data_IF_296656063863
#
_entry.id   IF_296656063863
#
_cell.length_a   1.000
_cell.length_b   1.000
_cell.length_c   1.000
_cell.angle_alpha   90.00
_cell.angle_beta   90.00
_cell.angle_gamma   90.00
#
_symmetry.space_group_name_H-M   'P 1'
#
loop_
_entity.id
_entity.type
_entity.pdbx_description
1 polymer ?
#
# COMPACT_ATOMS: atom_id res chain seq x y z
N UNK A 1 -6.89 3.68 -45.29
CA UNK A 1 -8.32 3.08 -44.58
C UNK A 1 -9.36 3.96 -44.87
N UNK A 2 -10.10 4.18 -45.72
CA UNK A 2 -10.84 5.00 -46.15
C UNK A 2 -12.48 4.85 -45.06
N UNK A 3 -12.41 6.32 -44.43
CA UNK A 3 -13.63 6.15 -43.21
C UNK A 3 -15.22 6.39 -44.07
N UNK A 4 -15.04 6.52 -45.16
CA UNK A 4 -16.33 6.55 -46.11
C UNK A 4 -16.79 5.45 -45.95
N UNK A 5 -16.37 3.84 -46.21
CA UNK A 5 -16.91 3.09 -46.07
C UNK A 5 -16.90 2.18 -44.55
N UNK A 6 -16.75 3.10 -43.63
CA UNK A 6 -17.32 2.47 -42.69
C UNK A 6 -18.93 3.15 -42.11
N UNK A 7 -18.84 4.08 -42.80
CA UNK A 7 -20.45 4.70 -42.83
C UNK A 7 -21.51 4.53 -43.66
N UNK A 8 -21.05 3.47 -44.69
CA UNK A 8 -21.67 3.01 -45.31
C UNK A 8 -22.67 1.69 -44.65
N UNK A 9 -21.84 0.88 -44.07
CA UNK A 9 -22.76 -0.48 -43.47
C UNK A 9 -23.97 0.15 -42.27
N UNK A 10 -23.64 1.46 -41.91
CA UNK A 10 -24.86 1.93 -40.58
C UNK A 10 -25.90 2.20 -41.47
N UNK A 11 -26.35 2.31 -42.40
CA UNK A 11 -27.01 3.24 -43.20
C UNK A 11 -28.82 2.03 -43.33
N UNK A 12 -28.70 1.15 -42.58
CA UNK A 12 -29.71 0.06 -42.46
C UNK A 12 -30.17 -0.98 -41.49
N UNK A 13 -29.48 -0.18 -40.29
CA UNK A 13 -30.15 -0.80 -38.90
C UNK A 13 -30.97 -0.15 -38.58
N UNK A 14 -32.24 -0.16 -38.37
CA UNK A 14 -33.60 0.60 -37.85
C UNK A 14 -33.12 0.53 -36.04
N UNK A 15 -32.42 0.97 -35.57
CA UNK A 15 -32.51 1.89 -34.11
C UNK A 15 -33.20 2.32 -33.60
N UNK A 16 -34.44 1.63 -33.00
CA UNK A 16 -35.04 1.93 -32.17
C UNK A 16 -34.76 2.79 -31.28
N UNK A 17 -34.63 3.99 -31.35
CA UNK A 17 -34.07 5.17 -29.94
C UNK A 17 -36.07 4.67 -28.96
N UNK A 18 -35.01 4.95 -27.75
CA UNK A 18 -36.40 4.83 -26.37
C UNK A 18 -36.62 6.08 -26.04
N UNK A 19 -38.13 6.05 -26.28
CA UNK A 19 -38.89 7.12 -26.03
C UNK A 19 -38.78 7.74 -24.86
N UNK A 20 -38.59 8.98 -24.68
CA UNK A 20 -38.58 9.84 -23.88
C UNK A 20 -38.72 9.64 -22.15
N UNK A 21 -37.38 9.48 -21.49
CA UNK A 21 -37.87 9.63 -19.90
C UNK A 21 -37.58 11.29 -19.73
N UNK A 22 -38.87 12.34 -19.53
CA UNK A 22 -38.76 13.57 -19.00
C UNK A 22 -37.68 13.49 -17.88
N UNK A 23 -36.29 14.09 -18.39
CA UNK A 23 -35.49 14.95 -17.49
C UNK A 23 -35.85 16.82 -17.43
N UNK A 24 -36.23 16.78 -16.36
CA UNK A 24 -36.23 18.55 -16.18
C UNK A 24 -34.85 18.88 -16.38
N UNK A 25 -34.65 19.74 -16.96
CA UNK A 25 -33.78 20.63 -17.91
C UNK A 25 -34.00 21.81 -16.78
N UNK A 26 -32.60 21.78 -16.38
CA UNK A 26 -32.23 23.14 -15.27
C UNK A 26 -32.05 24.25 -16.02
N UNK A 27 -33.47 25.17 -15.55
CA UNK A 27 -33.89 26.60 -16.39
C UNK A 27 -32.26 27.06 -16.91
N UNK A 28 -31.22 26.79 -16.17
CA UNK A 28 -30.15 27.66 -16.28
C UNK A 28 -29.08 27.82 -17.50
N UNK A 29 -29.65 26.55 -18.37
CA UNK A 29 -28.43 26.12 -19.57
C UNK A 29 -29.58 26.20 -20.94
N UNK A 30 -30.67 27.00 -21.29
CA UNK A 30 -31.43 27.20 -22.53
C UNK A 30 -31.08 28.79 -22.57
N UNK A 31 -30.49 29.68 -22.06
CA UNK A 31 -30.44 30.74 -23.11
C UNK A 31 -28.18 31.36 -23.27
N UNK A 32 -27.39 30.06 -23.22
CA UNK A 32 -25.89 30.16 -23.93
C UNK A 32 -26.24 29.85 -25.21
N UNK A 33 -25.63 31.40 -25.81
CA UNK A 33 -25.85 31.02 -27.13
C UNK A 33 -24.54 31.03 -27.67
N UNK A 34 -24.27 29.34 -28.38
CA UNK A 34 -23.36 28.60 -28.36
C UNK A 34 -23.06 29.15 -30.00
N UNK A 35 -23.83 29.87 -31.10
CA UNK A 35 -23.18 29.89 -31.87
C UNK A 35 -22.00 30.92 -32.39
N UNK A 36 -21.60 31.20 -31.40
CA UNK A 36 -20.08 32.03 -31.50
C UNK A 36 -19.41 31.69 -31.25
N UNK A 37 -19.46 30.22 -30.10
CA UNK A 37 -18.06 29.75 -29.54
C UNK A 37 -16.93 28.79 -31.00
N UNK A 38 -15.68 29.51 -30.72
CA UNK A 38 -14.69 29.04 -31.18
C UNK A 38 -14.80 27.38 -31.37
N UNK A 39 -14.14 26.85 -32.53
CA UNK A 39 -14.21 25.43 -32.66
C UNK A 39 -13.39 25.18 -31.70
N UNK A 40 -11.90 25.45 -31.49
CA UNK A 40 -10.72 25.27 -31.02
C UNK A 40 -10.71 25.48 -29.26
N UNK A 41 -11.81 26.06 -29.33
CA UNK A 41 -12.18 26.03 -27.51
C UNK A 41 -12.99 24.82 -27.11
N UNK A 42 -13.93 24.68 -28.03
CA UNK A 42 -15.32 23.35 -27.66
C UNK A 42 -13.80 22.35 -27.98
N UNK A 43 -12.96 22.34 -28.96
CA UNK A 43 -11.82 20.70 -28.84
C UNK A 43 -11.18 21.00 -27.52
N UNK A 44 -10.34 22.14 -27.33
CA UNK A 44 -10.06 21.66 -26.28
C UNK A 44 -10.36 21.87 -25.16
N UNK A 45 -11.83 21.93 -24.85
CA UNK A 45 -12.61 21.39 -23.83
C UNK A 45 -13.21 20.35 -23.52
N UNK A 46 -13.16 19.88 -24.99
CA UNK A 46 -13.13 18.34 -24.72
C UNK A 46 -12.23 17.22 -24.54
N UNK A 47 -10.63 18.10 -25.19
CA UNK A 47 -9.55 17.29 -24.95
C UNK A 47 -9.57 17.32 -23.48
N UNK A 48 -9.88 18.15 -22.42
CA UNK A 48 -9.35 18.56 -21.08
C UNK A 48 -10.41 17.18 -20.47
N UNK A 49 -11.79 16.91 -20.90
CA UNK A 49 -12.83 16.65 -20.67
C UNK A 49 -12.52 15.27 -20.43
N UNK A 50 -11.94 14.42 -22.18
CA UNK A 50 -11.40 13.30 -21.90
C UNK A 50 -10.36 12.63 -21.49
N UNK A 51 -9.47 13.97 -21.40
CA UNK A 51 -8.02 13.50 -20.78
C UNK A 51 -8.48 13.42 -18.86
N UNK A 52 -9.27 13.95 -17.88
CA UNK A 52 -10.31 14.11 -17.35
C UNK A 52 -10.68 12.71 -17.15
N UNK A 53 -11.36 12.21 -17.81
CA UNK A 53 -12.53 11.69 -17.64
C UNK A 53 -11.79 10.26 -17.81
N UNK A 54 -10.79 9.82 -18.93
CA UNK A 54 -10.03 8.98 -19.01
C UNK A 54 -8.46 8.47 -17.58
N UNK A 55 -8.19 9.29 -16.73
CA UNK A 55 -7.58 9.74 -15.67
C UNK A 55 -8.09 9.29 -14.75
N UNK A 56 -9.46 9.55 -14.41
CA UNK A 56 -10.49 8.98 -13.88
C UNK A 56 -10.91 7.59 -13.49
N UNK A 57 -10.82 7.73 -14.79
CA UNK A 57 -11.25 6.08 -15.49
C UNK A 57 -10.70 4.66 -15.13
N UNK A 58 -9.18 5.45 -15.29
CA UNK A 58 -8.46 4.90 -14.94
C UNK A 58 -8.20 4.23 -13.26
N UNK A 59 -7.98 5.08 -12.64
CA UNK A 59 -7.91 5.02 -11.25
C UNK A 59 -9.25 4.58 -10.28
N UNK A 60 -10.40 4.22 -11.25
CA UNK A 60 -11.74 3.20 -10.66
C UNK A 60 -11.56 1.90 -10.89
N UNK A 61 -10.79 1.57 -11.89
CA UNK A 61 -10.85 0.21 -12.53
C UNK A 61 -10.04 -0.88 -11.42
N UNK A 62 -9.13 -0.13 -11.17
CA UNK A 62 -8.28 -1.49 -10.15
C UNK A 62 -8.27 -1.09 -8.88
N UNK A 63 -9.20 -0.27 -7.93
CA UNK A 63 -10.25 -0.31 -6.92
C UNK A 63 -10.44 -1.47 -6.48
N UNK A 64 -11.19 -2.49 -7.46
CA UNK A 64 -11.81 -3.76 -7.10
C UNK A 64 -11.18 -4.83 -8.26
N UNK A 65 -9.98 -4.85 -8.33
CA UNK A 65 -9.34 -5.99 -8.72
C UNK A 65 -8.76 -6.86 -6.94
N UNK A 66 -8.58 -7.86 -7.72
CA UNK A 66 -8.85 -9.21 -6.74
C UNK A 66 -7.43 -10.02 -6.95
N UNK A 67 -6.96 -10.19 -8.08
CA UNK A 67 -5.70 -10.77 -8.67
C UNK A 67 -4.61 -9.71 -9.19
N UNK A 68 -3.28 -10.26 -9.93
CA UNK A 68 -2.18 -9.73 -9.82
C UNK A 68 -2.39 -10.24 -11.88
N UNK A 69 -3.18 -9.22 -12.71
CA UNK A 69 -3.16 -9.01 -13.81
C UNK A 69 -2.22 -8.56 -14.48
N UNK A 70 -1.83 -8.73 -15.16
CA UNK A 70 -0.47 -8.18 -16.09
C UNK A 70 -1.09 -6.65 -16.33
N UNK A 71 -2.36 -6.31 -16.52
CA UNK A 71 -2.65 -4.76 -16.76
C UNK A 71 -2.29 -3.71 -15.16
N UNK A 72 -2.55 -4.87 -14.04
CA UNK A 72 -1.86 -3.71 -12.47
C UNK A 72 -0.24 -3.85 -12.67
N UNK A 73 0.03 -4.64 -13.35
CA UNK A 73 1.67 -4.57 -13.16
C UNK A 73 2.20 -3.63 -14.14
N UNK A 74 1.83 -3.28 -15.05
CA UNK A 74 2.02 -2.57 -16.32
C UNK A 74 1.81 -1.01 -15.35
N UNK A 75 0.96 -0.51 -14.85
CA UNK A 75 0.15 0.17 -14.35
C UNK A 75 1.06 0.37 -12.97
N UNK A 76 1.66 -0.52 -12.49
CA UNK A 76 2.82 -0.45 -11.24
C UNK A 76 3.66 0.13 -11.69
N UNK A 77 4.33 -0.78 -13.02
CA UNK A 77 5.34 -0.17 -13.56
C UNK A 77 5.68 1.26 -14.34
N UNK A 78 4.13 2.03 -14.53
CA UNK A 78 4.71 3.18 -14.78
C UNK A 78 4.59 4.29 -13.77
N UNK A 79 3.71 3.53 -12.34
CA UNK A 79 3.94 4.72 -11.07
C UNK A 79 4.80 4.41 -10.32
N UNK A 80 6.05 3.49 -11.08
CA UNK A 80 6.87 3.51 -10.33
C UNK A 80 8.32 4.56 -11.01
N UNK A 81 7.56 5.23 -12.45
CA UNK A 81 8.66 5.93 -12.92
C UNK A 81 8.07 7.30 -12.80
N UNK A 82 6.78 7.61 -12.78
CA UNK A 82 5.94 8.72 -12.26
C UNK A 82 5.45 8.99 -10.96
N UNK A 83 5.51 8.69 -9.96
CA UNK A 83 5.44 8.67 -8.58
C UNK A 83 6.75 8.40 -7.60
N UNK A 84 6.63 8.92 -6.43
CA UNK A 84 7.67 8.75 -5.73
C UNK A 84 7.71 7.23 -4.90
N UNK A 85 7.06 6.39 -5.38
CA UNK A 85 6.99 5.09 -4.84
C UNK A 85 7.99 4.39 -4.63
N UNK A 86 8.70 4.38 -5.26
CA UNK A 86 10.34 3.95 -4.92
C UNK A 86 11.12 4.49 -3.87
N UNK A 87 11.18 5.73 -3.60
CA UNK A 87 11.25 7.00 -2.73
C UNK A 87 11.01 6.49 -1.14
N UNK A 88 9.40 6.14 -1.27
CA UNK A 88 8.66 5.33 -0.42
C UNK A 88 9.13 4.02 0.53
N UNK A 89 9.06 3.29 -0.26
CA UNK A 89 9.44 2.08 0.00
C UNK A 89 11.11 1.98 0.55
N UNK A 90 11.71 2.74 0.07
CA UNK A 90 13.30 2.87 0.51
C UNK A 90 13.03 3.64 2.26
N UNK A 91 12.50 4.51 2.08
CA UNK A 91 12.56 4.98 3.69
C UNK A 91 11.28 4.17 4.40
N UNK A 92 10.50 3.48 4.13
CA UNK A 92 10.06 2.69 4.76
C UNK A 92 11.27 1.40 5.46
N UNK A 93 12.06 0.77 4.25
CA UNK A 93 12.92 -0.17 4.49
C UNK A 93 14.30 0.30 5.56
N UNK A 94 15.02 1.65 5.29
CA UNK A 94 15.44 1.99 6.13
C UNK A 94 14.93 2.35 7.71
N UNK A 95 13.61 3.21 7.54
CA UNK A 95 13.22 3.03 8.86
C UNK A 95 13.04 1.52 9.88
N UNK A 96 12.33 0.63 9.02
CA UNK A 96 12.19 -0.46 9.20
C UNK A 96 13.65 -1.51 9.65
N UNK A 97 14.94 -1.29 9.34
CA UNK A 97 16.11 -1.82 9.42
C UNK A 97 16.51 -0.91 10.69
N UNK A 98 16.29 0.33 10.40
CA UNK A 98 16.79 1.04 12.26
C UNK A 98 16.02 0.58 13.42
N UNK A 99 14.42 0.13 13.22
CA UNK A 99 13.97 0.12 14.66
C UNK A 99 14.34 -1.51 14.56
N UNK A 100 14.88 -2.21 13.47
CA UNK A 100 15.02 -3.41 14.57
C UNK A 100 16.40 -3.95 14.63
N UNK A 101 17.31 -2.83 14.02
CA UNK A 101 18.70 -2.76 15.05
C UNK A 101 18.19 -2.41 16.41
N UNK A 102 17.30 -1.38 16.83
CA UNK A 102 17.45 -0.82 18.30
C UNK A 102 16.51 -2.06 18.84
N UNK A 103 15.69 -3.04 18.39
CA UNK A 103 14.88 -3.68 18.75
C UNK A 103 16.11 -5.06 19.17
N UNK A 104 16.92 -5.40 18.02
CA UNK A 104 18.01 -6.41 18.35
C UNK A 104 18.90 -6.01 19.60
N UNK A 105 19.16 -4.42 19.18
CA UNK A 105 20.32 -3.91 20.47
C UNK A 105 19.83 -4.50 21.98
N UNK A 106 18.38 -4.04 22.07
CA UNK A 106 17.70 -3.96 23.54
C UNK A 106 17.54 -5.67 23.53
N UNK A 107 17.30 -6.21 22.92
CA UNK A 107 17.37 -7.65 22.81
C UNK A 107 18.64 -8.75 23.89
N UNK A 108 19.52 -8.24 23.18
CA UNK A 108 21.30 -8.29 23.62
C UNK A 108 21.36 -8.08 25.03
N UNK A 109 20.64 -6.94 25.33
CA UNK A 109 21.26 -5.64 26.22
C UNK A 109 20.83 -6.73 27.36
N UNK A 110 19.51 -7.39 27.08
CA UNK A 110 18.84 -8.03 28.08
C UNK A 110 19.61 -9.13 28.44
N UNK A 111 20.27 -9.56 27.58
CA UNK A 111 20.95 -10.91 27.45
C UNK A 111 21.57 -11.07 27.98
N UNK A 112 22.83 -10.00 28.01
CA UNK A 112 24.16 -9.54 28.32
C UNK A 112 23.97 -9.16 29.76
N UNK A 113 23.35 -8.53 30.70
CA UNK A 113 22.38 -8.44 31.90
C UNK A 113 22.24 -9.56 32.44
N UNK A 114 21.54 -10.16 32.20
CA UNK A 114 21.14 -11.67 33.13
C UNK A 114 22.24 -12.88 32.80
N UNK A 115 23.23 -12.59 31.84
CA UNK A 115 24.50 -13.85 32.00
C UNK A 115 25.39 -13.14 33.06
N UNK A 116 25.73 -11.46 33.30
CA UNK A 116 26.71 -10.54 34.21
C UNK A 116 25.81 -11.04 35.91
N UNK A 117 24.50 -11.32 35.67
CA UNK A 117 24.10 -11.59 37.05
C UNK A 117 24.39 -12.91 37.08
N UNK A 118 24.20 -13.93 36.27
CA UNK A 118 24.79 -15.34 36.45
C UNK A 118 25.98 -15.73 36.63
N UNK A 119 26.83 -15.21 35.92
CA UNK A 119 28.31 -14.79 36.74
C UNK A 119 28.43 -14.55 37.79
N UNK A 120 28.25 -13.46 37.95
CA UNK A 120 28.04 -13.28 39.63
C UNK A 120 27.31 -14.33 40.35
N UNK A 121 26.33 -15.12 40.15
CA UNK A 121 26.01 -15.79 40.83
C UNK A 121 26.95 -17.51 41.02
N UNK A 122 27.46 -17.45 39.99
CA UNK A 122 28.36 -18.43 40.09
C UNK A 122 29.51 -18.53 40.55
N UNK A 123 30.22 -16.94 40.50
CA UNK A 123 31.21 -16.78 41.26
C UNK A 123 31.49 -17.09 43.34
N UNK A 124 29.76 -16.73 43.13
CA UNK A 124 29.22 -17.03 44.80
C UNK A 124 29.54 -18.29 45.09
N UNK A 125 28.75 -18.97 44.25
CA UNK A 125 29.13 -20.35 44.11
C UNK A 125 30.25 -20.97 44.32
N UNK A 126 31.10 -21.02 43.40
CA UNK A 126 32.59 -20.96 44.27
C UNK A 126 33.05 -20.77 45.23
N UNK A 127 32.63 -19.73 45.84
CA UNK A 127 33.79 -19.33 46.76
C UNK A 127 32.26 -19.85 48.04
N UNK A 128 31.60 -21.17 47.62
CA UNK A 128 30.50 -21.54 48.44
C UNK A 128 29.39 -21.37 49.16
N UNK A 129 29.03 -19.97 48.71
CA UNK A 129 27.60 -19.60 48.92
C UNK A 129 26.66 -20.00 47.90
N UNK A 130 25.85 -20.99 48.32
CA UNK A 130 25.43 -21.50 47.32
C UNK A 130 23.56 -20.85 47.63
N UNK A 131 23.23 -20.62 46.07
CA UNK A 131 21.82 -19.77 46.61
C UNK A 131 21.02 -20.50 45.39
N UNK A 132 20.94 -21.59 45.33
CA UNK A 132 20.06 -22.42 43.86
C UNK A 132 18.51 -21.67 43.77
N UNK A 133 17.44 -21.27 44.94
CA UNK A 133 16.53 -20.02 44.52
C UNK A 133 16.57 -18.71 43.58
N UNK A 134 17.91 -17.99 44.00
CA UNK A 134 18.32 -16.98 43.16
C UNK A 134 18.47 -17.28 42.15
N UNK A 135 19.21 -18.16 41.66
CA UNK A 135 19.17 -18.74 40.24
C UNK A 135 18.36 -18.70 39.30
N UNK A 136 17.33 -19.51 40.12
CA UNK A 136 15.89 -20.19 39.35
C UNK A 136 15.01 -18.86 39.13
N UNK A 137 15.10 -17.93 40.18
CA UNK A 137 14.33 -16.47 39.98
C UNK A 137 14.90 -15.85 39.03
N UNK A 138 16.60 -15.37 38.70
CA UNK A 138 16.68 -14.76 38.01
C UNK A 138 16.77 -15.51 36.39
N UNK A 139 16.44 -16.74 36.19
CA UNK A 139 16.24 -17.17 35.04
C UNK A 139 14.40 -17.15 34.63
N UNK A 140 13.34 -17.84 35.07
CA UNK A 140 12.44 -17.14 35.28
C UNK A 140 12.32 -15.50 34.95
N UNK A 141 12.79 -14.52 35.87
CA UNK A 141 12.68 -13.26 35.26
C UNK A 141 13.54 -12.80 33.94
N UNK A 142 14.58 -13.10 33.27
CA UNK A 142 15.21 -13.29 31.91
C UNK A 142 13.93 -14.09 31.04
N UNK A 143 13.36 -15.20 31.60
CA UNK A 143 12.57 -15.57 30.06
C UNK A 143 11.27 -14.47 30.12
N UNK A 144 10.53 -14.15 31.45
CA UNK A 144 9.85 -13.00 31.67
C UNK A 144 9.56 -12.03 30.40
N UNK A 145 10.74 -11.37 30.60
CA UNK A 145 11.58 -9.92 30.00
C UNK A 145 11.79 -10.40 28.93
N UNK A 146 12.15 -11.42 28.31
CA UNK A 146 12.17 -11.53 26.88
C UNK A 146 11.42 -11.88 26.82
N UNK A 147 10.80 -12.59 27.18
CA UNK A 147 8.92 -12.81 26.43
C UNK A 147 8.07 -11.69 25.76
N UNK A 148 8.09 -10.56 27.05
CA UNK A 148 7.89 -9.15 26.50
C UNK A 148 8.30 -8.41 25.71
N UNK A 149 9.77 -8.73 25.19
CA UNK A 149 10.67 -7.78 23.92
C UNK A 149 10.23 -8.29 23.06
N UNK A 150 9.93 -9.81 22.72
CA UNK A 150 9.17 -10.23 21.72
C UNK A 150 7.57 -9.84 21.71
N UNK A 151 7.45 -9.98 22.49
CA UNK A 151 5.82 -9.41 22.29
C UNK A 151 5.86 -7.78 21.92
N UNK A 152 6.56 -7.21 22.67
CA UNK A 152 7.14 -5.93 21.85
C UNK A 152 7.77 -5.64 20.49
N UNK A 153 8.67 -6.37 19.91
CA UNK A 153 9.02 -7.07 18.63
C UNK A 153 7.67 -6.77 17.79
N UNK A 154 6.87 -7.89 18.01
CA UNK A 154 6.03 -7.91 17.22
C UNK A 154 4.57 -6.35 16.67
N UNK A 155 4.53 -6.21 18.38
CA UNK A 155 3.65 -5.13 18.01
C UNK A 155 4.40 -3.51 17.38
N UNK A 156 5.68 -3.31 17.30
CA UNK A 156 6.01 -2.86 16.57
C UNK A 156 6.25 -2.67 14.90
N UNK A 157 6.76 -4.09 14.87
CA UNK A 157 6.53 -4.77 13.67
C UNK A 157 5.06 -4.11 12.82
N UNK A 158 4.20 -4.75 13.46
CA UNK A 158 2.58 -4.68 13.06
C UNK A 158 2.07 -3.06 12.71
N UNK A 159 2.96 -2.27 13.96
CA UNK A 159 2.79 -0.85 13.66
C UNK A 159 3.54 -0.43 11.98
N UNK A 160 4.47 -1.08 11.45
CA UNK A 160 5.53 -0.78 10.18
C UNK A 160 4.75 -0.84 9.63
N UNK A 161 3.66 -2.49 9.27
CA UNK A 161 3.19 -2.90 8.50
C UNK A 161 1.75 -1.93 7.84
N UNK A 162 1.15 -2.10 8.82
CA UNK A 162 0.11 -0.91 8.72
C UNK A 162 0.45 0.55 8.44
N UNK A 163 1.59 1.37 9.07
CA UNK A 163 2.06 2.44 8.42
C UNK A 163 2.09 2.34 6.95
N UNK A 164 2.72 1.30 6.82
CA UNK A 164 3.23 0.67 4.89
C UNK A 164 1.71 0.79 4.11
N UNK A 165 1.04 0.01 4.44
CA UNK A 165 -0.21 -0.33 3.95
C UNK A 165 -1.02 1.12 3.70
N UNK A 166 -0.78 2.37 4.41
CA UNK A 166 -1.72 3.24 4.74
C UNK A 166 -0.55 4.38 3.63
N UNK A 167 0.52 4.31 3.64
CA UNK A 167 1.15 4.88 2.81
C UNK A 167 0.92 4.72 1.17
N UNK A 168 1.16 3.37 1.01
CA UNK A 168 0.94 3.01 -0.75
C UNK A 168 -0.28 2.91 -0.74
N UNK A 169 -1.64 2.77 0.50
CA UNK A 169 -3.18 2.96 -0.27
C UNK A 169 -2.81 5.02 -0.43
N UNK A 170 -2.04 5.70 -0.23
CA UNK A 170 -2.41 7.09 0.01
C UNK A 170 -1.52 7.37 -1.64
N UNK A 171 -0.37 6.68 -1.75
CA UNK A 171 -0.21 6.66 -3.33
C UNK A 171 -1.22 6.16 -4.43
N UNK A 172 -2.62 5.50 -3.75
CA UNK A 172 -3.11 4.87 -4.73
C UNK A 172 -2.79 3.19 -5.29
N UNK A 173 -1.58 2.76 -4.62
CA UNK A 173 -0.92 1.47 -5.49
C UNK A 173 -2.01 0.87 -5.20
N UNK A 174 -2.50 -0.19 -6.71
CA UNK A 174 -3.56 -1.27 -6.76
C UNK A 174 -3.14 -2.20 -5.73
N UNK A 175 -4.40 -2.61 -5.38
CA UNK A 175 -4.34 -4.34 -4.32
C UNK A 175 -4.29 -3.68 -2.99
N UNK A 176 -3.48 -2.52 -2.25
CA UNK A 176 -3.11 -2.09 -1.43
C UNK A 176 -4.27 -1.09 -0.63
N UNK A 177 -5.02 -2.03 0.61
CA UNK A 177 -5.42 -1.35 1.46
C UNK A 177 -5.02 -1.97 3.05
N UNK A 178 -5.60 -0.93 3.60
CA UNK A 178 -5.77 -1.33 5.25
C UNK A 178 -6.20 -2.27 5.50
N UNK A 179 -5.54 -3.68 6.38
CA UNK A 179 -6.12 -4.98 6.63
C UNK A 179 -5.79 -5.85 7.50
N UNK A 180 -5.94 -6.69 7.94
CA UNK A 180 -5.69 -7.18 8.96
C UNK A 180 -5.89 -9.10 8.36
N UNK A 181 -6.49 -9.17 6.82
CA UNK A 181 -6.99 -10.57 6.61
C UNK A 181 -5.49 -11.53 6.08
N UNK A 182 -4.96 -12.42 6.11
CA UNK A 182 -3.97 -12.86 5.97
C UNK A 182 -3.92 -12.95 4.76
N UNK A 183 -4.61 -13.00 3.78
CA UNK A 183 -4.73 -13.65 2.52
C UNK A 183 -4.28 -12.18 1.86
N UNK A 184 -5.47 -10.94 2.10
CA UNK A 184 -5.31 -9.67 1.68
C UNK A 184 -3.32 -9.51 1.65
N UNK A 185 -3.02 -9.32 3.28
CA UNK A 185 -1.32 -9.13 3.45
C UNK A 185 -0.70 -10.13 2.59
N UNK A 186 -0.88 -11.06 2.25
CA UNK A 186 -0.06 -12.12 1.37
C UNK A 186 0.05 -11.75 0.31
N UNK A 187 -1.45 -11.17 -0.67
CA UNK A 187 -1.30 -10.27 -2.01
C UNK A 187 -0.52 -9.03 -2.06
N UNK A 188 -0.65 -8.49 -1.04
CA UNK A 188 0.13 -7.32 -0.81
C UNK A 188 1.58 -7.70 -0.96
N UNK A 189 2.10 -8.37 -0.46
CA UNK A 189 3.23 -9.03 -0.09
C UNK A 189 4.11 -9.06 -1.30
N UNK A 190 3.26 -9.94 -1.81
CA UNK A 190 3.46 -10.51 -3.80
C UNK A 190 4.09 -9.06 -4.62
N UNK A 191 2.87 -8.37 -4.88
CA UNK A 191 3.31 -6.80 -4.91
C UNK A 191 4.37 -6.39 -4.98
N UNK A 192 4.54 -6.13 -3.25
CA UNK A 192 5.58 -5.13 -2.63
C UNK A 192 6.91 -5.95 -3.07
N UNK A 193 7.00 -7.59 -3.05
CA UNK A 193 8.28 -7.74 -3.73
C UNK A 193 8.71 -7.44 -4.99
N UNK A 194 7.47 -7.58 -6.12
CA UNK A 194 7.51 -7.06 -7.73
C UNK A 194 7.97 -5.94 -7.54
N UNK A 195 7.24 -4.47 -6.91
CA UNK A 195 7.96 -3.35 -7.06
C UNK A 195 9.51 -2.99 -5.98
N UNK A 196 9.82 -4.17 -5.45
CA UNK A 196 11.04 -4.47 -4.88
C UNK A 196 12.23 -4.74 -5.75
N UNK A 197 11.50 -5.99 -6.73
CA UNK A 197 12.53 -6.09 -7.90
C UNK A 197 12.88 -5.37 -8.84
N UNK A 198 12.12 -3.77 -9.04
CA UNK A 198 12.46 -2.76 -9.84
C UNK A 198 13.32 -1.71 -9.27
N UNK A 199 13.54 -1.52 -7.79
CA UNK A 199 14.44 -0.94 -7.32
C UNK A 199 15.95 -1.33 -7.67
#
# INVERSE_FOLDING_TARGET
MDYSQLFSLFKGQDIKIPNETTNTVDPSLTNLDLSNINQNVIDQVRKEYLSSTNNSKQEDEFKNVTSITPEVLVHLANMTKETNLLQVIREHKERQNQIEKELFEHRESIKKRYEEQKKSLLAKELIGIKNPKQMKHIEAECEKELRKMDLHVLKEMDKQAKQLQRDLMKLKVPLFKETNELKEIKLQQKILFIIQDML
#
